data_IF_374053284526
#
_entry.id   IF_374053284526
#
_cell.length_a   1.000
_cell.length_b   1.000
_cell.length_c   1.000
_cell.angle_alpha   90.00
_cell.angle_beta   90.00
_cell.angle_gamma   90.00
#
_symmetry.space_group_name_H-M   'P 1'
#
loop_
_entity.id
_entity.type
_entity.pdbx_description
1 polymer ?
#
# COMPACT_ATOMS: atom_id res chain seq x y z
N UNK A 1 -8.81 -8.62 -17.85
CA UNK A 1 -7.87 -8.12 -17.04
C UNK A 1 -7.70 -6.70 -17.73
N UNK A 2 -7.92 -5.93 -17.35
CA UNK A 2 -7.60 -4.10 -17.88
C UNK A 2 -6.15 -3.53 -17.12
N UNK A 3 -5.08 -3.16 -17.42
CA UNK A 3 -4.69 -2.12 -17.12
C UNK A 3 -4.63 -0.45 -17.74
N UNK A 4 -5.05 -0.05 -16.51
CA UNK A 4 -4.76 1.31 -17.14
C UNK A 4 -3.59 2.32 -16.99
N UNK A 5 -3.34 3.02 -18.03
CA UNK A 5 -2.15 3.97 -17.88
C UNK A 5 -2.19 4.90 -16.54
N UNK A 6 -1.35 4.35 -15.46
CA UNK A 6 -0.80 5.62 -14.67
C UNK A 6 -0.23 6.48 -15.10
N UNK A 7 -0.02 7.93 -14.52
CA UNK A 7 1.19 8.42 -14.14
C UNK A 7 1.51 9.18 -13.07
N UNK A 8 3.43 8.77 -13.03
CA UNK A 8 4.11 9.19 -11.93
C UNK A 8 4.56 10.09 -12.41
N UNK A 9 5.25 10.64 -11.28
CA UNK A 9 5.85 12.10 -11.15
C UNK A 9 7.42 11.55 -9.90
N UNK A 10 8.88 11.79 -10.37
CA UNK A 10 9.74 11.02 -9.90
C UNK A 10 9.57 11.92 -8.65
N UNK A 11 10.16 11.94 -7.33
CA UNK A 11 10.36 12.74 -6.21
C UNK A 11 8.82 13.31 -5.60
N UNK A 12 8.26 12.68 -6.14
CA UNK A 12 6.61 13.04 -5.33
C UNK A 12 6.15 11.75 -4.65
N UNK A 13 5.07 12.10 -3.52
CA UNK A 13 4.48 11.24 -2.93
C UNK A 13 3.28 10.77 -3.87
N UNK A 14 3.23 9.26 -4.15
CA UNK A 14 1.76 8.70 -4.74
C UNK A 14 1.06 7.87 -3.31
N UNK A 15 0.04 7.81 -3.68
CA UNK A 15 -1.36 7.15 -3.11
C UNK A 15 -1.03 5.91 -3.76
N UNK A 16 -0.78 4.59 -2.54
CA UNK A 16 -1.64 3.35 -3.57
C UNK A 16 -2.09 2.83 -2.95
N UNK A 17 -3.43 2.25 -3.14
CA UNK A 17 -4.23 1.39 -2.54
C UNK A 17 -4.81 0.05 -2.69
N UNK A 18 -4.11 -0.60 -2.42
CA UNK A 18 -4.75 -2.58 -2.61
C UNK A 18 -6.29 -2.88 -1.97
N UNK A 19 -6.74 -3.05 -2.74
CA UNK A 19 -8.46 -4.06 -2.20
C UNK A 19 -7.87 -5.57 -2.42
N UNK A 20 -7.94 -6.24 -1.41
CA UNK A 20 -7.72 -7.53 -2.29
C UNK A 20 -8.98 -7.98 -1.85
N UNK A 21 -9.16 -9.48 -2.62
CA UNK A 21 -10.75 -10.23 -1.92
C UNK A 21 -10.16 -11.50 -2.43
N UNK A 22 -9.74 -12.32 -1.10
CA UNK A 22 -9.46 -13.95 -1.03
C UNK A 22 -10.42 -14.33 -1.14
N UNK A 23 -11.77 -14.50 -1.51
CA UNK A 23 -13.05 -15.13 -1.40
C UNK A 23 -12.73 -15.82 -3.07
N UNK A 24 -12.64 -14.58 -4.11
CA UNK A 24 -12.29 -14.64 -5.28
C UNK A 24 -11.23 -14.67 -5.85
N UNK A 25 -10.06 -14.73 -4.68
CA UNK A 25 -8.34 -14.20 -5.58
C UNK A 25 -7.84 -13.61 -6.25
N UNK A 26 -8.55 -12.13 -6.20
CA UNK A 26 -8.36 -11.25 -7.21
C UNK A 26 -8.22 -10.02 -6.28
N UNK A 27 -7.45 -9.12 -6.69
CA UNK A 27 -7.34 -7.63 -6.50
C UNK A 27 -7.52 -6.08 -7.21
N UNK A 28 -7.56 -5.15 -6.53
CA UNK A 28 -7.66 -4.11 -7.96
C UNK A 28 -6.82 -3.40 -6.95
N UNK A 29 -5.64 -2.58 -7.54
CA UNK A 29 -4.66 -1.69 -7.45
C UNK A 29 -5.15 0.10 -7.99
N UNK A 30 -5.30 0.68 -6.80
CA UNK A 30 -5.61 2.14 -7.43
C UNK A 30 -4.21 2.87 -7.22
N UNK A 31 -3.85 3.77 -8.00
CA UNK A 31 -2.81 4.79 -7.50
C UNK A 31 -2.92 6.47 -8.10
N UNK A 32 -2.92 7.12 -6.65
CA UNK A 32 -3.43 8.59 -6.38
C UNK A 32 -5.35 8.46 -6.79
N UNK A 33 -5.62 7.29 -6.04
CA UNK A 33 -7.32 7.15 -5.97
C UNK A 33 -8.29 6.72 -7.55
N UNK A 34 -6.97 6.65 -8.78
CA UNK A 34 -7.28 6.51 -9.96
C UNK A 34 -7.28 4.82 -9.75
N UNK A 35 -8.29 3.36 -10.69
CA UNK A 35 -8.07 2.62 -10.55
C UNK A 35 -7.01 1.99 -11.99
N UNK A 36 -6.06 1.74 -11.58
CA UNK A 36 -4.54 0.91 -12.04
C UNK A 36 -4.99 -0.22 -13.06
N UNK A 37 -5.28 -1.21 -11.97
CA UNK A 37 -5.36 -2.80 -12.06
C UNK A 37 -6.74 -3.30 -11.33
N UNK A 38 -7.43 -4.00 -12.45
CA UNK A 38 -8.77 -3.78 -12.06
C UNK A 38 -9.05 -5.76 -12.07
N UNK A 39 -9.58 -6.74 -11.32
CA UNK A 39 -10.03 -7.63 -10.76
C UNK A 39 -8.30 -8.92 -11.70
N UNK A 40 -7.27 -8.44 -10.93
CA UNK A 40 -6.25 -8.99 -11.38
C UNK A 40 -5.89 -10.42 -10.20
N UNK A 41 -5.86 -11.60 -10.65
CA UNK A 41 -5.60 -12.79 -10.20
C UNK A 41 -4.58 -13.46 -9.57
N UNK A 42 -4.64 -14.08 -8.28
CA UNK A 42 -3.49 -14.20 -7.59
C UNK A 42 -2.52 -14.98 -7.67
N UNK A 43 -0.89 -14.63 -8.17
CA UNK A 43 -0.49 -15.36 -8.49
C UNK A 43 0.02 -17.11 -7.74
N UNK A 44 -0.77 -17.70 -7.43
CA UNK A 44 -1.16 -19.34 -6.85
C UNK A 44 -2.35 -19.34 -6.24
N UNK A 45 -3.60 -19.04 -7.32
CA UNK A 45 -4.63 -19.59 -7.11
C UNK A 45 -5.29 -20.78 -6.28
N UNK A 46 -5.71 -20.47 -5.66
CA UNK A 46 -6.19 -22.02 -4.88
C UNK A 46 -5.17 -22.07 -3.23
N UNK A 47 -4.02 -21.52 -3.15
CA UNK A 47 -3.38 -22.15 -2.31
C UNK A 47 -2.88 -21.11 -1.18
N UNK A 48 -3.83 -19.44 -0.95
CA UNK A 48 -3.68 -18.88 -0.18
C UNK A 48 -5.05 -18.24 0.55
N UNK A 49 -5.51 -18.54 1.24
CA UNK A 49 -6.48 -18.01 1.88
C UNK A 49 -6.76 -16.94 2.68
N UNK A 50 -5.34 -16.24 3.10
CA UNK A 50 -5.19 -15.13 3.59
C UNK A 50 -4.14 -14.25 3.22
N UNK A 51 -4.07 -13.41 3.85
CA UNK A 51 -2.67 -11.94 3.96
C UNK A 51 -2.00 -12.54 5.19
N UNK A 52 -0.67 -13.44 5.36
CA UNK A 52 -0.18 -13.27 6.24
C UNK A 52 1.25 -12.31 6.19
N UNK A 53 2.17 -11.58 5.02
CA UNK A 53 2.98 -11.06 5.38
C UNK A 53 3.16 -9.96 3.89
N UNK A 54 3.18 -8.62 4.04
CA UNK A 54 3.27 -7.61 3.05
C UNK A 54 5.07 -7.47 3.16
N UNK A 55 5.65 -7.47 1.88
CA UNK A 55 7.60 -7.30 1.78
C UNK A 55 7.35 -6.05 0.64
N UNK A 56 7.98 -5.44 0.98
CA UNK A 56 8.93 -4.32 -0.07
C UNK A 56 10.18 -4.96 -0.18
N UNK A 57 10.41 -4.80 -1.84
CA UNK A 57 11.49 -5.35 -2.51
C UNK A 57 11.86 -4.55 -3.41
N UNK A 58 13.27 -4.17 -3.80
CA UNK A 58 13.85 -3.57 -5.10
C UNK A 58 15.04 -4.09 -5.74
N UNK A 59 14.18 -4.95 -6.74
CA UNK A 59 14.99 -5.60 -7.66
C UNK A 59 15.99 -4.74 -8.50
N UNK A 60 16.90 -4.06 -8.42
CA UNK A 60 17.75 -3.02 -8.98
C UNK A 60 19.10 -2.85 -9.12
N UNK A 61 19.84 -3.04 -9.90
CA UNK A 61 21.32 -2.91 -9.46
C UNK A 61 21.73 -1.60 -9.60
N UNK A 62 21.11 -0.50 -8.62
CA UNK A 62 21.63 0.77 -8.20
C UNK A 62 20.82 0.99 -6.91
N UNK A 63 21.20 1.86 -5.98
CA UNK A 63 20.99 2.67 -4.69
C UNK A 63 19.66 2.98 -4.82
N UNK A 64 18.41 2.87 -4.50
CA UNK A 64 17.29 3.45 -5.22
C UNK A 64 16.84 3.36 -3.42
N UNK A 65 16.47 4.91 -3.27
CA UNK A 65 15.64 5.21 -2.02
C UNK A 65 14.54 5.30 -2.19
N UNK A 66 13.63 4.52 -1.53
CA UNK A 66 12.24 4.78 -1.55
C UNK A 66 11.99 5.02 0.19
N UNK A 67 10.59 5.86 0.00
CA UNK A 67 9.80 6.06 1.35
C UNK A 67 8.47 5.78 1.51
N UNK A 68 8.61 4.68 2.34
CA UNK A 68 7.19 4.83 2.58
C UNK A 68 6.61 4.75 4.15
N UNK A 69 5.16 5.95 3.80
CA UNK A 69 4.37 6.30 4.96
C UNK A 69 3.20 6.22 5.43
N UNK A 70 2.73 6.50 6.20
CA UNK A 70 0.85 6.55 6.22
C UNK A 70 0.47 4.75 6.36
N UNK A 71 1.28 3.85 6.64
CA UNK A 71 0.92 2.44 6.33
C UNK A 71 -0.59 2.21 7.11
N UNK A 72 -1.76 1.84 6.52
CA UNK A 72 -2.94 1.51 6.95
C UNK A 72 -3.34 0.04 6.75
N UNK A 73 -3.71 -0.86 7.53
CA UNK A 73 -4.27 -2.16 6.92
C UNK A 73 -5.36 -2.38 7.70
N UNK A 74 -6.56 -2.83 7.31
CA UNK A 74 -7.87 -2.95 7.61
C UNK A 74 -8.43 -4.14 7.10
N UNK A 75 -9.63 -4.32 7.51
CA UNK A 75 -10.91 -5.57 7.41
C UNK A 75 -11.63 -4.32 5.74
N UNK A 76 -11.38 -4.18 4.38
CA UNK A 76 -11.91 -3.31 4.07
C UNK A 76 -13.15 -3.13 3.25
N UNK A 77 -13.76 -2.28 2.75
CA UNK A 77 -14.35 -1.48 2.06
C UNK A 77 -14.01 -0.12 2.06
N UNK A 78 -12.93 0.50 1.59
CA UNK A 78 -12.12 1.74 1.48
C UNK A 78 -13.16 3.08 1.35
N UNK A 79 -13.42 4.04 2.18
CA UNK A 79 -13.62 5.55 2.21
C UNK A 79 -14.77 5.33 3.82
N UNK A 80 -14.79 6.09 4.53
CA UNK A 80 -13.54 7.28 5.23
C UNK A 80 -12.55 6.95 5.89
N UNK A 81 -11.16 6.83 5.84
CA UNK A 81 -10.80 7.39 7.05
C UNK A 81 -10.24 8.74 7.56
N UNK A 82 -11.17 8.92 8.51
CA UNK A 82 -11.21 10.20 9.27
C UNK A 82 -10.11 10.35 9.85
N UNK A 83 -9.90 11.39 9.51
CA UNK A 83 -8.33 12.16 9.54
C UNK A 83 -7.88 12.19 11.09
N UNK A 84 -6.93 11.85 11.80
CA UNK A 84 -6.35 11.83 13.22
C UNK A 84 -6.47 13.15 13.23
N UNK A 85 -6.94 13.46 14.18
CA UNK A 85 -6.81 14.91 14.70
C UNK A 85 -5.46 15.20 15.81
N UNK A 86 -4.95 15.88 15.88
CA UNK A 86 -3.64 15.76 16.76
C UNK A 86 -3.38 15.60 17.76
N UNK A 87 -4.60 14.84 18.24
CA UNK A 87 -4.69 14.21 19.80
C UNK A 87 -4.10 12.94 19.49
N UNK A 88 -4.29 12.34 18.42
CA UNK A 88 -3.86 11.06 17.87
C UNK A 88 -2.18 11.36 17.30
N UNK A 89 -1.34 12.35 17.07
CA UNK A 89 -0.16 11.95 16.82
C UNK A 89 0.85 12.03 18.06
N UNK A 90 1.00 10.87 17.95
CA UNK A 90 2.61 10.06 19.17
C UNK A 90 3.89 10.78 18.85
N UNK A 91 4.15 12.43 18.69
CA UNK A 91 5.24 12.64 18.89
C UNK A 91 6.46 12.17 19.67
N UNK A 92 6.17 11.76 20.69
CA UNK A 92 6.95 11.21 21.82
C UNK A 92 7.45 9.54 21.03
N UNK A 93 6.56 9.11 20.76
CA UNK A 93 7.21 7.65 19.76
C UNK A 93 7.87 8.15 18.65
N UNK A 94 7.96 8.83 18.23
CA UNK A 94 9.13 9.09 16.76
C UNK A 94 10.04 9.69 17.03
N UNK A 95 10.18 10.54 18.05
CA UNK A 95 10.60 10.94 18.78
C UNK A 95 11.96 9.93 19.44
N UNK A 96 11.56 8.82 19.85
CA UNK A 96 12.24 7.43 20.02
C UNK A 96 13.21 6.62 19.25
N UNK A 97 12.72 6.78 18.18
CA UNK A 97 13.05 6.38 16.55
C UNK A 97 13.90 6.49 16.38
N UNK A 98 14.17 8.16 16.47
CA UNK A 98 15.25 8.97 16.21
C UNK A 98 16.43 8.74 16.92
N UNK A 99 16.42 8.04 18.33
CA UNK A 99 17.55 8.49 19.03
C UNK A 99 18.67 6.76 19.18
N UNK A 100 18.08 6.12 18.18
CA UNK A 100 18.89 4.79 17.95
C UNK A 100 19.24 4.82 16.55
N UNK A 101 19.79 5.90 15.97
CA UNK A 101 20.72 6.01 14.79
C UNK A 101 21.85 7.29 15.82
#
# INVERSE_FOLDING_TARGET
MQETPVSYTLKEWHHIRIVINFDDEIYNVYFNNELAAKDFTFRGAGQNPSLDWITFGLNHPRIIVVYVDDLEVGEGEGEEAGAVGPEGKLPITWSKVKNWL
#
